data_IF_712012687097
#
_entry.id   IF_712012687097
#
_cell.length_a   1.000
_cell.length_b   1.000
_cell.length_c   1.000
_cell.angle_alpha   90.00
_cell.angle_beta   90.00
_cell.angle_gamma   90.00
#
_symmetry.space_group_name_H-M   'P 1'
#
loop_
_entity.id
_entity.type
_entity.pdbx_description
1 polymer ?
#
# COMPACT_ATOMS: atom_id res chain seq x y z
N UNK A 1 -8.55 9.51 12.94
CA UNK A 1 -7.46 9.88 11.62
C UNK A 1 -7.14 8.57 11.33
N UNK A 2 -6.22 9.09 9.72
CA UNK A 2 -5.92 8.05 8.94
C UNK A 2 -4.17 7.73 9.51
N UNK A 3 -4.20 6.62 9.20
CA UNK A 3 -3.18 6.24 9.40
C UNK A 3 -1.41 6.03 8.03
N UNK A 4 -0.52 6.10 7.90
CA UNK A 4 -0.22 6.17 6.97
C UNK A 4 1.08 5.08 6.77
N UNK A 5 1.47 4.12 5.71
CA UNK A 5 2.39 3.25 5.88
C UNK A 5 3.57 3.48 4.87
N UNK A 6 4.84 3.80 4.87
CA UNK A 6 5.81 3.76 3.66
C UNK A 6 5.51 2.88 3.17
N UNK A 7 5.89 2.71 1.78
CA UNK A 7 6.04 2.19 0.38
C UNK A 7 6.80 2.72 0.10
N UNK A 8 7.58 1.68 -0.86
CA UNK A 8 9.05 1.95 -1.81
C UNK A 8 8.51 1.54 -2.81
N UNK A 9 8.76 2.43 -3.73
CA UNK A 9 8.80 2.28 -5.07
C UNK A 9 9.82 1.63 -5.78
N UNK A 10 10.25 0.13 -6.12
CA UNK A 10 11.27 0.05 -7.13
C UNK A 10 11.29 0.06 -8.47
N UNK A 11 12.13 0.23 -9.63
CA UNK A 11 11.73 0.11 -10.82
C UNK A 11 12.32 -1.66 -11.52
N UNK A 12 11.31 -1.77 -12.31
CA UNK A 12 11.97 -3.08 -12.38
C UNK A 12 12.82 -3.21 -13.85
N UNK A 13 13.70 -3.93 -14.19
CA UNK A 13 14.58 -4.65 -15.33
C UNK A 13 13.68 -4.38 -16.28
N UNK A 14 12.59 -5.30 -16.59
CA UNK A 14 11.50 -5.04 -17.39
C UNK A 14 10.88 -3.65 -17.99
N UNK A 15 11.18 -2.98 -17.17
CA UNK A 15 9.87 -1.70 -17.20
C UNK A 15 8.43 -1.83 -16.22
N UNK A 16 8.23 -0.82 -16.03
CA UNK A 16 7.57 -0.38 -14.70
C UNK A 16 7.85 -0.08 -13.33
N UNK A 17 6.88 -0.27 -12.36
CA UNK A 17 7.78 -0.11 -10.87
C UNK A 17 6.93 -1.61 -10.31
N UNK A 18 7.18 -1.88 -8.77
CA UNK A 18 7.40 -2.83 -8.25
C UNK A 18 6.88 -1.54 -6.71
N UNK A 19 5.47 -2.03 -5.98
CA UNK A 19 5.24 -1.28 -4.93
C UNK A 19 5.79 -2.27 -3.71
N UNK A 20 6.40 -1.73 -2.71
CA UNK A 20 5.89 -2.77 -1.38
C UNK A 20 6.04 -2.24 0.01
N UNK A 21 4.99 -2.35 0.97
CA UNK A 21 4.95 -1.64 1.98
C UNK A 21 5.79 -2.40 2.62
N UNK A 22 6.88 -1.80 3.58
CA UNK A 22 7.32 -2.75 5.00
C UNK A 22 6.60 -2.99 6.02
N UNK A 23 5.49 -2.49 6.26
CA UNK A 23 5.04 -2.62 7.52
C UNK A 23 3.85 -3.83 6.92
N UNK A 24 3.59 -3.58 5.81
CA UNK A 24 2.79 -4.88 5.23
C UNK A 24 3.18 -5.64 4.14
N UNK A 25 3.83 -6.75 4.68
CA UNK A 25 4.60 -7.49 3.66
C UNK A 25 3.81 -8.20 2.29
N UNK A 26 2.44 -8.54 2.76
CA UNK A 26 1.51 -8.78 1.52
C UNK A 26 0.96 -7.84 0.71
N UNK A 27 1.22 -6.38 1.43
CA UNK A 27 0.65 -4.93 0.23
C UNK A 27 2.16 -5.43 -0.71
N UNK A 28 1.85 -5.69 -1.99
CA UNK A 28 2.81 -5.71 -3.11
C UNK A 28 2.15 -5.49 -3.89
N UNK A 29 2.97 -4.90 -5.12
CA UNK A 29 2.16 -4.56 -6.52
C UNK A 29 3.07 -4.67 -7.25
N UNK A 30 2.30 -3.96 -8.61
CA UNK A 30 3.20 -3.92 -10.12
C UNK A 30 2.65 -2.63 -11.07
N UNK A 31 2.90 -2.16 -11.41
CA UNK A 31 2.32 -1.09 -12.02
C UNK A 31 3.24 -0.35 -13.44
N UNK A 32 2.14 0.10 -14.37
CA UNK A 32 3.08 0.71 -15.85
C UNK A 32 3.36 2.08 -15.53
N UNK A 33 4.49 2.13 -16.34
CA UNK A 33 4.67 3.60 -16.14
C UNK A 33 3.99 5.00 -16.60
N UNK A 34 2.67 4.22 -17.26
CA UNK A 34 1.86 5.52 -17.64
C UNK A 34 1.07 5.32 -16.77
N UNK A 35 0.94 4.57 -15.52
CA UNK A 35 -0.30 4.40 -14.68
C UNK A 35 0.08 5.57 -13.49
N UNK A 36 -0.87 6.29 -12.02
CA UNK A 36 -0.82 7.20 -11.27
C UNK A 36 -0.15 5.99 -9.98
N UNK A 37 1.18 6.04 -9.67
CA UNK A 37 1.67 5.37 -8.73
C UNK A 37 1.13 5.36 -7.50
N UNK A 38 0.32 7.10 -7.32
CA UNK A 38 -0.11 6.88 -6.01
C UNK A 38 -1.09 5.92 -5.94
N UNK A 39 -2.39 6.19 -6.64
CA UNK A 39 -3.48 5.33 -7.01
C UNK A 39 -3.33 3.96 -6.72
N UNK A 40 -2.40 3.75 -7.13
CA UNK A 40 -1.82 2.02 -7.52
C UNK A 40 -1.45 1.73 -5.78
N UNK A 41 -0.58 2.65 -5.43
CA UNK A 41 0.01 2.43 -4.32
C UNK A 41 -1.49 2.62 -3.10
N UNK A 42 -2.72 3.24 -3.14
CA UNK A 42 -3.68 2.89 -2.43
C UNK A 42 -4.53 2.43 -2.86
N UNK A 43 -4.17 1.63 -3.51
CA UNK A 43 -5.76 0.43 -4.12
C UNK A 43 -4.87 -0.72 -2.98
N UNK A 44 -3.41 -1.02 -3.39
CA UNK A 44 -2.57 -1.81 -2.79
C UNK A 44 -2.96 -1.87 -1.35
N UNK A 45 -2.69 -1.13 -0.98
CA UNK A 45 -3.37 -0.74 0.62
C UNK A 45 -4.51 -1.06 1.19
N UNK A 46 -5.18 -0.36 0.34
CA UNK A 46 -6.63 -0.75 0.44
C UNK A 46 -6.61 -2.24 0.66
N UNK A 47 -6.60 -3.14 -0.51
CA UNK A 47 -6.41 -4.54 -0.45
C UNK A 47 -5.87 -5.20 0.55
N UNK A 48 -4.79 -4.88 1.18
CA UNK A 48 -4.38 -5.35 2.25
C UNK A 48 -4.91 -5.24 3.47
N UNK A 49 -5.47 -3.76 3.66
CA UNK A 49 -6.47 -3.90 4.48
C UNK A 49 -7.74 -4.49 4.86
N UNK A 50 -8.53 -4.10 3.57
CA UNK A 50 -9.27 -5.47 3.43
C UNK A 50 -9.13 -6.67 4.17
N UNK A 51 -8.03 -7.43 3.36
CA UNK A 51 -7.92 -9.23 3.66
C UNK A 51 -7.27 -9.12 4.93
N UNK A 52 -7.02 -8.29 5.74
CA UNK A 52 -6.36 -8.31 6.93
C UNK A 52 -8.03 -8.50 8.02
N UNK A 53 -8.80 -7.72 8.07
CA UNK A 53 -10.02 -7.77 8.20
C UNK A 53 -11.17 -8.82 7.96
N UNK A 54 -10.94 -8.83 6.30
CA UNK A 54 -11.46 -10.31 5.98
C UNK A 54 -11.00 -11.59 6.62
N UNK A 55 -9.90 -11.90 5.96
CA UNK A 55 -9.29 -13.24 6.58
C UNK A 55 -8.66 -13.39 8.17
N UNK A 56 -8.89 -13.13 8.67
CA UNK A 56 -8.72 -12.44 10.32
C UNK A 56 -6.95 -12.54 10.28
N UNK A 57 -6.46 -11.78 9.71
CA UNK A 57 -4.22 -12.04 9.59
C UNK A 57 -4.00 -11.07 10.82
N UNK A 58 -4.93 -10.76 11.69
CA UNK A 58 -4.30 -9.99 12.82
C UNK A 58 -4.41 -8.41 12.78
N UNK A 59 -4.57 -7.69 13.40
CA UNK A 59 -4.84 -6.27 13.33
C UNK A 59 -3.35 -5.33 12.47
N UNK A 60 -3.74 -4.43 12.29
CA UNK A 60 -3.12 -3.58 11.06
C UNK A 60 -1.44 -2.81 12.25
N UNK A 61 -0.50 -3.07 11.74
CA UNK A 61 0.83 -2.87 12.52
C UNK A 61 0.87 -1.32 12.85
N UNK A 62 1.57 -0.77 13.56
CA UNK A 62 1.65 0.70 13.45
C UNK A 62 2.59 0.96 12.51
N UNK A 63 2.16 2.39 12.26
CA UNK A 63 2.79 2.51 11.23
C UNK A 63 4.32 3.03 11.41
N UNK A 64 5.15 2.57 10.90
CA UNK A 64 7.01 3.18 10.85
C UNK A 64 6.95 4.85 9.77
N UNK A 65 8.32 5.43 10.58
CA UNK A 65 8.43 6.52 9.99
C UNK A 65 9.43 6.11 8.15
N UNK A 66 8.65 7.10 7.47
CA UNK A 66 9.13 6.99 6.09
C UNK A 66 10.97 6.79 6.17
N UNK A 67 11.46 6.34 6.01
CA UNK A 67 12.99 6.07 5.22
C UNK A 67 13.44 6.70 4.12
N UNK A 68 14.65 7.08 3.91
CA UNK A 68 14.77 7.80 2.39
C UNK A 68 14.53 7.43 1.56
N UNK A 69 13.74 7.75 0.52
CA UNK A 69 13.30 6.84 -0.73
C UNK A 69 12.23 6.10 -0.45
N UNK A 70 11.06 6.39 0.60
CA UNK A 70 9.99 5.97 0.96
C UNK A 70 8.72 6.94 0.84
N UNK A 71 7.64 7.02 0.20
CA UNK A 71 6.60 7.86 0.43
C UNK A 71 5.78 7.21 1.41
N UNK A 72 4.91 7.88 2.14
CA UNK A 72 3.65 7.87 3.09
C UNK A 72 2.69 7.92 2.24
N UNK A 73 2.21 6.15 2.20
CA UNK A 73 0.64 6.64 1.45
C UNK A 73 -0.43 6.39 2.48
N UNK A 74 -1.48 6.78 2.40
CA UNK A 74 -2.52 7.19 3.76
C UNK A 74 -3.36 5.90 3.57
N UNK A 75 -3.66 5.46 4.34
CA UNK A 75 -4.81 4.52 4.11
C UNK A 75 -6.45 4.74 4.07
N UNK A 76 -6.63 4.06 2.84
CA UNK A 76 -8.12 4.76 2.50
C UNK A 76 -9.24 5.18 3.79
N UNK A 77 -10.34 6.01 3.78
CA UNK A 77 -11.34 5.57 4.62
C UNK A 77 -11.98 3.66 4.53
N UNK A 78 -12.11 3.41 5.59
CA UNK A 78 -12.79 2.19 5.32
C UNK A 78 -14.10 2.08 4.83
N UNK A 79 -14.89 2.92 5.26
CA UNK A 79 -16.25 3.24 4.35
C UNK A 79 -16.09 3.48 2.71
N UNK A 80 -15.03 3.79 2.18
CA UNK A 80 -14.94 3.64 0.92
C UNK A 80 -14.65 2.54 0.50
N UNK A 81 -13.91 1.61 1.14
CA UNK A 81 -13.28 0.52 0.87
C UNK A 81 -14.59 -0.87 0.69
N UNK A 82 -15.18 -0.51 1.72
CA UNK A 82 -16.40 -1.52 2.36
C UNK A 82 -17.30 -1.04 1.19
N UNK A 83 -17.54 0.02 1.22
CA UNK A 83 -18.86 0.25 0.47
C UNK A 83 -19.20 -0.62 -1.43
N UNK A 84 -17.64 -0.91 -1.47
CA UNK A 84 -17.62 -1.21 -2.52
C UNK A 84 -17.80 -2.96 -2.89
#
# INVERSE_FOLDING_TARGET
MASQYPAKFTRAIEGGWFIAFRDLPEAISQFEESENREEIAEGCLQAAVWGRKTYGLGPLPPPSEALTGEVLIVVPPESAALAT
#
